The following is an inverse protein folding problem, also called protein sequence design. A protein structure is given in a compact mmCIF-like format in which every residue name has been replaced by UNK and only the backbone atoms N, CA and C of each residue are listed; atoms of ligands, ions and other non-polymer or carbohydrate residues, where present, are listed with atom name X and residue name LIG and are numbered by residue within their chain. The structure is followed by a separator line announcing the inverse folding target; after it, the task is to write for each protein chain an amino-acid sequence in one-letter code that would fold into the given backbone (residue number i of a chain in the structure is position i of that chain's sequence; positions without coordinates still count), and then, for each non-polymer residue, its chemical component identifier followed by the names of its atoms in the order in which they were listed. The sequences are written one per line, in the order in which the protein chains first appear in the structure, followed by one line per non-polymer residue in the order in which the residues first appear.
data_IF_583053722103
#
_entry.id   IF_583053722103
#
_cell.length_a   1.000
_cell.length_b   1.000
_cell.length_c   1.000
_cell.angle_alpha   90.00
_cell.angle_beta   90.00
_cell.angle_gamma   90.00
#
_symmetry.space_group_name_H-M   'P 1'
#
loop_
_entity.id
_entity.type
_entity.pdbx_description
1 polymer ?
#
# COMPACT_ATOMS: atom_id res chain seq x y z
N UNK A 1 -52.23 6.97 20.47
CA UNK A 1 -51.62 8.65 19.78
C UNK A 1 -50.15 8.06 20.50
N UNK A 2 -49.75 8.02 18.76
CA UNK A 2 -48.00 7.84 18.55
C UNK A 2 -47.36 8.99 17.95
N UNK A 3 -46.70 9.61 18.62
CA UNK A 3 -45.88 10.61 18.48
C UNK A 3 -43.92 9.98 17.92
N UNK A 4 -44.45 10.58 16.32
CA UNK A 4 -43.38 10.10 15.21
C UNK A 4 -42.23 11.25 15.66
N UNK A 5 -41.06 10.65 16.12
CA UNK A 5 -40.01 12.00 16.09
C UNK A 5 -39.28 11.67 14.44
N UNK A 6 -39.37 13.14 13.96
CA UNK A 6 -38.70 12.82 12.88
C UNK A 6 -37.61 13.86 13.11
N UNK A 7 -35.93 12.97 12.93
CA UNK A 7 -35.16 13.32 12.79
C UNK A 7 -35.06 14.13 11.40
N UNK A 8 -34.55 15.16 11.29
CA UNK A 8 -34.16 15.69 10.41
C UNK A 8 -32.32 16.03 10.19
N UNK A 9 -32.25 15.14 9.32
CA UNK A 9 -30.76 15.42 8.86
C UNK A 9 -30.84 16.40 7.97
N UNK A 10 -30.20 17.62 7.99
CA UNK A 10 -30.01 19.13 7.57
C UNK A 10 -28.64 18.16 6.01
N UNK A 11 -29.23 18.04 4.61
CA UNK A 11 -28.42 17.88 4.13
C UNK A 11 -27.90 19.20 3.09
N UNK A 12 -26.64 19.65 3.89
CA UNK A 12 -26.46 20.84 3.10
C UNK A 12 -26.19 20.63 1.30
N UNK A 13 -27.01 20.77 0.51
CA UNK A 13 -26.72 20.56 -0.99
C UNK A 13 -25.84 21.78 -1.29
N UNK A 14 -24.75 21.61 -2.30
CA UNK A 14 -24.04 22.48 -2.71
C UNK A 14 -24.47 22.73 -4.01
N UNK A 15 -24.66 24.29 -4.27
CA UNK A 15 -24.94 24.69 -5.38
C UNK A 15 -24.01 25.52 -6.09
N UNK A 16 -23.62 24.58 -7.54
CA UNK A 16 -22.18 24.75 -7.99
C UNK A 16 -22.96 26.23 -9.15
N UNK A 17 -22.54 27.17 -8.90
CA UNK A 17 -23.00 28.36 -10.11
C UNK A 17 -22.05 28.10 -11.05
N UNK A 18 -22.38 28.66 -12.26
CA UNK A 18 -22.05 28.59 -13.50
C UNK A 18 -20.84 29.54 -13.91
N UNK A 19 -20.50 30.19 -12.93
CA UNK A 19 -19.02 31.03 -13.24
C UNK A 19 -17.87 30.42 -11.68
N UNK A 20 -18.00 29.02 -11.39
CA UNK A 20 -17.05 28.57 -10.99
C UNK A 20 -16.54 29.31 -9.98
N UNK A 21 -16.94 30.20 -8.66
CA UNK A 21 -16.25 30.39 -7.81
C UNK A 21 -16.99 29.97 -6.35
N UNK A 22 -16.65 29.05 -5.89
CA UNK A 22 -17.25 28.25 -4.55
C UNK A 22 -17.34 29.45 -3.89
N UNK A 23 -18.70 30.02 -3.32
CA UNK A 23 -18.52 30.98 -2.66
C UNK A 23 -18.75 30.58 -0.94
N UNK A 24 -17.20 30.41 -0.28
CA UNK A 24 -17.68 29.98 1.12
C UNK A 24 -18.64 31.03 1.47
N UNK A 25 -19.48 30.47 2.49
CA UNK A 25 -20.70 30.46 3.45
C UNK A 25 -20.37 31.06 4.74
N UNK A 26 -18.84 30.91 5.28
CA UNK A 26 -18.65 31.04 6.29
C UNK A 26 -18.30 32.24 7.04
N UNK A 27 -18.39 33.18 6.00
CA UNK A 27 -18.05 34.70 6.55
C UNK A 27 -19.65 35.16 7.07
N UNK A 28 -20.70 34.92 6.70
CA UNK A 28 -22.12 35.05 7.45
C UNK A 28 -22.17 34.60 8.89
N UNK A 29 -21.65 33.58 8.52
CA UNK A 29 -21.55 33.25 10.52
C UNK A 29 -20.94 33.65 11.47
N UNK A 30 -19.88 34.81 11.33
CA UNK A 30 -19.07 35.05 12.42
C UNK A 30 -18.20 34.80 13.00
N UNK A 31 -17.98 33.32 12.10
CA UNK A 31 -16.60 32.53 12.64
C UNK A 31 -15.44 33.05 11.63
N UNK A 32 -14.70 33.39 12.48
CA UNK A 32 -13.05 33.72 12.27
C UNK A 32 -12.24 32.42 11.56
N UNK A 33 -12.58 31.90 10.78
CA UNK A 33 -11.71 30.69 10.32
C UNK A 33 -9.93 31.05 10.47
N UNK A 34 -8.91 30.89 11.53
CA UNK A 34 -7.87 31.72 11.01
C UNK A 34 -6.96 30.32 10.16
N UNK A 35 -5.92 30.62 9.08
CA UNK A 35 -5.72 29.94 8.42
C UNK A 35 -4.74 28.81 9.36
N UNK A 36 -4.78 28.61 10.17
CA UNK A 36 -3.94 27.64 11.00
C UNK A 36 -5.22 26.41 11.07
N UNK A 37 -6.47 26.31 10.95
CA UNK A 37 -7.35 25.41 10.89
C UNK A 37 -7.38 24.56 9.99
N UNK A 38 -7.09 25.07 8.65
CA UNK A 38 -7.49 24.30 7.38
C UNK A 38 -6.14 23.47 6.87
N UNK A 39 -5.11 23.21 7.56
CA UNK A 39 -4.03 22.45 7.47
C UNK A 39 -4.24 21.13 8.42
N UNK A 40 -5.41 20.12 8.43
CA UNK A 40 -5.67 18.99 9.62
C UNK A 40 -4.52 17.88 8.53
N UNK A 41 -3.36 17.69 8.92
CA UNK A 41 -2.74 16.88 7.81
C UNK A 41 -3.89 15.47 7.87
N UNK A 42 -4.09 15.14 6.61
CA UNK A 42 -4.75 14.18 6.93
C UNK A 42 -3.99 13.00 6.35
N UNK A 43 -3.48 12.70 7.52
CA UNK A 43 -2.23 11.69 8.17
C UNK A 43 -3.08 10.90 8.94
N UNK A 44 -3.94 9.45 8.35
CA UNK A 44 -4.75 8.35 8.49
C UNK A 44 -3.53 8.00 9.50
N UNK A 45 -4.02 7.91 11.05
CA UNK A 45 -3.59 7.67 11.93
C UNK A 45 -4.09 6.36 11.93
N UNK A 46 -3.32 5.43 11.78
CA UNK A 46 -3.42 3.95 11.71
C UNK A 46 -3.61 3.16 12.61
N UNK A 47 -3.71 4.36 14.10
CA UNK A 47 -3.52 3.41 15.43
C UNK A 47 -4.20 4.31 16.23
N UNK A 48 -5.60 4.18 16.77
CA UNK A 48 -6.50 5.21 17.76
C UNK A 48 -5.59 5.00 19.04
N UNK A 49 -4.69 3.77 18.94
CA UNK A 49 -4.26 3.06 20.94
C UNK A 49 -2.82 4.36 21.22
N UNK A 50 -2.08 4.57 20.07
CA UNK A 50 -1.01 6.28 20.03
C UNK A 50 -1.08 7.05 20.71
N UNK A 51 -2.76 7.55 20.40
CA UNK A 51 -3.21 8.81 20.83
C UNK A 51 -4.16 8.34 21.77
N UNK A 52 -4.35 7.35 22.86
CA UNK A 52 -4.92 6.89 23.83
C UNK A 52 -4.34 8.00 24.95
N UNK A 53 -5.42 8.60 25.98
CA UNK A 53 -4.72 9.13 26.65
C UNK A 53 -4.25 8.50 28.17
N UNK A 54 -4.38 7.00 27.88
CA UNK A 54 -3.55 6.28 28.58
C UNK A 54 -1.80 6.13 28.44
N UNK A 55 -1.94 5.77 27.00
CA UNK A 55 -0.30 5.59 27.05
C UNK A 55 0.65 7.04 26.69
N UNK A 56 -0.23 7.84 26.74
CA UNK A 56 0.20 9.55 26.91
C UNK A 56 0.61 9.47 27.94
N UNK A 57 -0.18 9.26 29.35
CA UNK A 57 0.49 9.32 30.62
C UNK A 57 1.61 8.44 30.66
N UNK A 58 1.53 6.91 30.31
CA UNK A 58 2.45 6.22 30.42
C UNK A 58 3.86 6.47 30.00
N UNK A 59 3.60 7.28 28.89
CA UNK A 59 5.16 7.99 28.12
C UNK A 59 5.77 8.95 28.65
N UNK A 60 4.47 9.67 29.86
CA UNK A 60 5.15 10.86 30.33
C UNK A 60 5.77 10.18 32.05
N UNK A 61 5.37 9.21 32.48
CA UNK A 61 5.56 8.52 33.73
C UNK A 61 7.10 8.05 33.84
N UNK A 62 7.40 6.97 32.89
CA UNK A 62 8.41 6.43 32.47
C UNK A 62 9.75 7.14 31.54
N UNK A 63 10.53 7.45 31.78
CA UNK A 63 11.94 7.69 31.49
C UNK A 63 12.61 5.86 31.31
N UNK A 64 12.59 6.20 29.71
CA UNK A 64 13.20 4.89 28.88
C UNK A 64 14.22 4.90 27.70
N UNK A 65 15.38 4.48 27.47
CA UNK A 65 16.33 4.37 27.27
C UNK A 65 16.22 3.39 25.62
N UNK A 66 16.31 3.49 24.33
CA UNK A 66 16.47 2.47 23.07
C UNK A 66 17.65 1.98 23.29
N UNK A 67 18.27 0.91 23.87
CA UNK A 67 19.60 -0.19 23.36
C UNK A 67 19.22 -0.57 22.05
N UNK A 68 20.04 -0.20 20.76
CA UNK A 68 19.79 -0.95 19.69
C UNK A 68 21.04 -2.24 19.59
N UNK A 69 21.94 -2.38 20.61
CA UNK A 69 23.04 -3.16 20.48
C UNK A 69 23.35 -3.54 21.96
N UNK A 70 22.11 -3.70 22.77
CA UNK A 70 22.44 -4.25 24.05
C UNK A 70 23.23 -6.04 23.82
N UNK A 71 24.03 -6.28 24.59
CA UNK A 71 24.86 -7.15 24.73
C UNK A 71 24.07 -8.83 25.15
N UNK A 72 22.93 -8.49 25.93
CA UNK A 72 21.95 -9.40 26.24
C UNK A 72 21.22 -9.86 25.36
N UNK A 73 20.82 -9.14 24.12
CA UNK A 73 20.07 -9.69 22.71
C UNK A 73 20.63 -10.55 22.11
N UNK A 74 22.15 -11.41 22.16
CA UNK A 74 22.33 -12.53 21.97
C UNK A 74 21.73 -13.14 22.94
N UNK A 75 21.62 -13.91 23.93
CA UNK A 75 20.53 -14.26 24.47
C UNK A 75 19.29 -14.99 23.94
N UNK A 76 18.50 -13.42 23.46
CA UNK A 76 16.89 -13.19 22.70
C UNK A 76 17.34 -14.18 21.40
N UNK A 77 18.67 -13.59 20.92
CA UNK A 77 18.37 -14.30 19.14
C UNK A 77 18.63 -15.49 18.97
N UNK A 78 19.09 -16.28 20.49
CA UNK A 78 19.15 -18.32 20.13
C UNK A 78 17.75 -18.40 20.01
N UNK A 79 16.52 -17.57 20.63
CA UNK A 79 15.20 -18.03 20.49
C UNK A 79 14.32 -18.01 19.35
N UNK A 80 14.82 -17.18 18.55
CA UNK A 80 14.51 -17.03 17.29
C UNK A 80 14.59 -18.09 16.76
N UNK A 81 13.19 -18.55 15.46
CA UNK A 81 13.80 -18.87 14.69
C UNK A 81 14.71 -18.98 13.44
N UNK A 82 15.30 -20.30 13.03
CA UNK A 82 16.82 -19.95 12.16
C UNK A 82 16.13 -19.47 10.87
N UNK A 83 16.63 -18.81 9.92
CA UNK A 83 16.53 -18.68 8.53
C UNK A 83 17.02 -19.58 7.97
N UNK A 84 16.06 -19.79 7.02
CA UNK A 84 16.01 -21.83 6.51
C UNK A 84 16.73 -21.19 5.29
N UNK A 85 16.61 -19.71 4.83
CA UNK A 85 17.43 -19.31 3.50
C UNK A 85 17.94 -18.48 3.82
N UNK A 86 19.57 -18.79 3.17
CA UNK A 86 20.44 -17.73 4.05
C UNK A 86 20.32 -16.04 2.50
N UNK A 87 20.94 -15.36 3.26
CA UNK A 87 21.00 -14.41 2.28
C UNK A 87 21.96 -14.54 0.78
N UNK A 88 21.37 -13.95 -0.15
CA UNK A 88 22.57 -14.40 -1.45
C UNK A 88 23.35 -13.33 -1.40
N UNK A 89 24.51 -13.96 -1.54
CA UNK A 89 25.55 -13.36 -1.70
C UNK A 89 25.93 -13.00 -3.66
N UNK A 90 26.41 -11.55 -3.54
CA UNK A 90 26.75 -11.01 -4.61
C UNK A 90 27.46 -11.83 -5.59
N UNK A 91 27.07 -11.86 -6.84
CA UNK A 91 27.92 -12.25 -7.99
C UNK A 91 27.52 -11.40 -8.95
N UNK A 92 28.64 -11.78 -10.25
CA UNK A 92 28.40 -11.05 -11.22
C UNK A 92 27.21 -11.49 -12.35
N UNK A 93 27.40 -13.40 -12.29
CA UNK A 93 26.23 -13.94 -12.73
C UNK A 93 25.69 -14.69 -12.09
N UNK A 94 24.17 -15.44 -12.16
CA UNK A 94 24.04 -16.32 -11.58
C UNK A 94 23.10 -17.51 -12.32
N UNK A 95 23.91 -18.62 -12.60
CA UNK A 95 23.56 -19.66 -13.64
C UNK A 95 22.11 -19.91 -13.83
N UNK A 96 21.00 -19.51 -12.97
CA UNK A 96 19.28 -19.68 -12.51
C UNK A 96 18.86 -18.76 -13.45
N UNK A 97 19.65 -17.49 -14.17
CA UNK A 97 18.91 -15.80 -14.81
C UNK A 97 18.39 -15.84 -13.55
N UNK A 98 18.49 -15.68 -12.43
CA UNK A 98 17.86 -14.93 -11.41
C UNK A 98 18.89 -13.66 -11.28
N UNK A 99 17.78 -12.16 -11.02
CA UNK A 99 18.08 -10.98 -11.29
C UNK A 99 17.98 -10.30 -9.95
N UNK A 100 19.30 -9.96 -9.25
CA UNK A 100 19.29 -9.32 -7.55
C UNK A 100 17.95 -8.02 -7.90
N UNK A 101 17.62 -7.57 -7.13
CA UNK A 101 16.92 -6.37 -6.79
C UNK A 101 18.00 -5.39 -6.92
N UNK A 102 17.36 -4.14 -7.68
CA UNK A 102 17.92 -2.96 -7.28
C UNK A 102 17.49 -1.97 -6.49
N UNK A 103 18.44 -1.18 -5.78
CA UNK A 103 18.17 -0.09 -4.71
C UNK A 103 17.03 0.73 -4.99
N UNK A 104 17.22 1.55 -6.56
CA UNK A 104 16.41 2.41 -7.01
C UNK A 104 14.97 1.95 -7.50
N UNK A 105 14.71 0.54 -6.43
CA UNK A 105 13.34 0.21 -6.87
C UNK A 105 12.83 0.83 -5.36
N UNK A 106 13.28 0.83 -4.83
CA UNK A 106 12.78 1.64 -3.20
C UNK A 106 12.44 2.68 -3.00
N UNK A 107 12.97 3.57 -4.05
CA UNK A 107 12.32 5.09 -4.27
C UNK A 107 11.18 5.63 -4.84
N UNK A 108 10.43 4.38 -5.49
CA UNK A 108 9.32 4.06 -6.18
C UNK A 108 8.17 4.87 -5.32
N UNK A 109 6.95 5.39 -5.53
CA UNK A 109 5.79 5.38 -4.89
C UNK A 109 5.58 4.04 -4.88
N UNK A 110 5.23 2.90 -5.52
CA UNK A 110 5.11 1.36 -5.69
C UNK A 110 5.96 0.37 -5.24
N UNK A 111 6.32 -0.32 -4.46
CA UNK A 111 6.88 -1.45 -3.74
C UNK A 111 6.40 -2.62 -3.87
N UNK A 112 7.19 -3.57 -4.40
CA UNK A 112 7.17 -5.17 -4.32
C UNK A 112 8.58 -5.67 -3.87
N UNK A 113 8.11 -6.13 -1.98
CA UNK A 113 9.19 -7.07 -2.06
C UNK A 113 9.05 -8.14 -2.18
N UNK A 114 10.63 -8.64 -2.50
CA UNK A 114 10.51 -10.65 -2.88
C UNK A 114 10.17 -11.51 -1.66
N UNK A 115 9.79 -12.55 -2.21
CA UNK A 115 9.46 -13.69 -1.30
C UNK A 115 10.98 -14.11 -0.60
N UNK A 116 10.44 -15.06 0.50
CA UNK A 116 11.86 -15.16 1.52
C UNK A 116 12.92 -16.04 0.48
N UNK A 117 12.24 -16.32 -0.35
CA UNK A 117 13.17 -17.24 -1.50
C UNK A 117 13.49 -16.64 -2.59
N UNK A 118 13.67 -15.16 -2.29
CA UNK A 118 14.14 -14.18 -3.23
C UNK A 118 13.70 -14.28 -4.97
N UNK A 119 12.59 -14.85 -4.89
CA UNK A 119 11.86 -14.78 -6.20
C UNK A 119 10.61 -13.47 -6.13
N UNK A 120 10.04 -12.99 -7.45
CA UNK A 120 9.19 -11.94 -7.70
C UNK A 120 7.77 -12.89 -6.96
N UNK A 121 6.72 -11.82 -6.27
CA UNK A 121 6.00 -12.77 -5.94
C UNK A 121 4.40 -12.89 -6.76
N UNK A 122 4.86 -13.13 -7.82
CA UNK A 122 3.84 -12.99 -9.65
C UNK A 122 3.24 -14.71 -9.75
N UNK A 123 2.10 -14.98 -9.48
CA UNK A 123 1.69 -16.40 -9.46
C UNK A 123 0.60 -16.27 -10.63
N UNK A 124 0.56 -17.88 -11.40
CA UNK A 124 -0.78 -18.22 -11.79
C UNK A 124 -1.56 -19.07 -11.08
N UNK A 125 -2.62 -18.23 -11.13
CA UNK A 125 -4.16 -18.92 -10.34
C UNK A 125 -4.79 -19.70 -11.51
N UNK A 126 -4.96 -20.94 -11.79
CA UNK A 126 -5.65 -21.48 -12.74
C UNK A 126 -6.89 -21.89 -11.64
N UNK A 127 -7.90 -21.37 -11.82
CA UNK A 127 -9.39 -21.52 -11.47
C UNK A 127 -11.02 -22.30 -12.35
N UNK A 128 -11.64 -22.65 -12.25
CA UNK A 128 -12.84 -23.48 -12.84
C UNK A 128 -12.19 -24.25 -13.46
N UNK A 129 -11.41 -25.53 -12.95
CA UNK A 129 -11.19 -26.85 -13.77
C UNK A 129 -9.89 -26.48 -14.90
N UNK A 130 -9.27 -25.26 -14.23
CA UNK A 130 -7.97 -24.92 -15.49
C UNK A 130 -8.55 -23.77 -17.03
N UNK A 131 -9.80 -23.53 -16.68
CA UNK A 131 -10.49 -23.00 -17.95
C UNK A 131 -10.00 -21.38 -17.24
N UNK A 132 -10.09 -20.71 -16.32
CA UNK A 132 -9.94 -19.11 -15.69
C UNK A 132 -8.54 -19.13 -15.11
N UNK A 133 -7.33 -18.47 -16.10
CA UNK A 133 -6.33 -18.15 -15.66
C UNK A 133 -5.98 -16.38 -15.28
N UNK A 134 -5.45 -16.59 -14.09
CA UNK A 134 -5.13 -15.15 -13.48
C UNK A 134 -4.12 -15.24 -13.18
N UNK A 135 -3.38 -13.75 -13.41
CA UNK A 135 -2.26 -13.53 -13.25
C UNK A 135 -2.24 -12.92 -12.23
N UNK A 136 -1.57 -13.23 -11.06
CA UNK A 136 -1.64 -12.34 -9.35
C UNK A 136 -0.68 -11.91 -9.11
N UNK A 137 -0.30 -10.60 -8.70
CA UNK A 137 0.68 -10.02 -7.93
C UNK A 137 0.75 -9.55 -6.57
N UNK A 138 1.32 -10.16 -6.04
CA UNK A 138 1.28 -9.68 -4.28
C UNK A 138 2.02 -8.77 -3.75
N UNK A 139 2.05 -8.71 -2.32
CA UNK A 139 2.71 -8.23 -1.57
C UNK A 139 2.94 -6.58 -2.23
N UNK A 140 2.08 -6.03 -2.58
CA UNK A 140 2.44 -4.54 -3.32
C UNK A 140 2.35 -3.37 -1.77
N UNK A 141 3.37 -2.93 -1.92
CA UNK A 141 3.59 -1.45 -1.16
C UNK A 141 3.16 -0.34 -1.50
N UNK A 142 2.55 1.02 -1.20
CA UNK A 142 2.98 2.26 -1.24
C UNK A 142 1.40 2.17 -2.12
N UNK A 143 1.44 2.82 -3.17
CA UNK A 143 -0.08 3.29 -3.89
C UNK A 143 0.03 2.31 -5.27
N UNK A 144 -0.89 1.45 -5.00
CA UNK A 144 -1.41 0.38 -5.86
C UNK A 144 -2.23 0.80 -7.13
N UNK A 145 -2.74 1.76 -6.87
CA UNK A 145 -3.42 2.04 -7.91
C UNK A 145 -2.26 2.45 -9.39
N UNK A 146 -1.25 3.53 -8.68
CA UNK A 146 -0.54 3.79 -10.04
C UNK A 146 0.39 2.63 -10.14
N UNK A 147 0.26 1.39 -9.88
CA UNK A 147 1.01 0.22 -10.23
C UNK A 147 0.06 -0.28 -11.23
N UNK A 148 -1.09 -0.68 -10.62
CA UNK A 148 -2.16 -1.05 -11.67
C UNK A 148 -2.17 -0.21 -12.89
N UNK A 149 -2.10 1.17 -13.09
CA UNK A 149 -2.37 1.03 -14.16
C UNK A 149 -1.14 1.14 -15.47
N UNK A 150 0.06 1.68 -14.55
CA UNK A 150 1.21 1.23 -15.39
C UNK A 150 1.34 -0.35 -15.89
N UNK A 151 0.95 -1.27 -15.16
CA UNK A 151 0.59 -2.74 -15.50
C UNK A 151 -0.14 -2.80 -17.01
N UNK A 152 -1.29 -2.02 -16.51
CA UNK A 152 -2.59 -2.10 -17.92
C UNK A 152 -1.53 -1.43 -19.02
N UNK A 153 -1.29 -0.55 -18.63
CA UNK A 153 -0.51 0.06 -20.21
C UNK A 153 0.81 -0.33 -20.37
N UNK A 154 1.47 -1.43 -19.92
CA UNK A 154 2.26 -2.11 -20.64
C UNK A 154 1.40 -3.46 -21.22
N UNK A 155 0.87 -4.26 -20.43
CA UNK A 155 0.55 -4.85 -21.25
C UNK A 155 -0.43 -4.71 -22.03
N UNK A 156 -1.59 -3.74 -22.73
CA UNK A 156 -2.17 -3.38 -23.18
C UNK A 156 -0.80 -3.22 -24.72
N UNK A 157 0.06 -2.61 -24.48
CA UNK A 157 1.03 -2.25 -25.28
C UNK A 157 1.54 -2.72 -25.82
N UNK A 158 1.87 -4.26 -25.06
CA UNK A 158 2.52 -5.23 -25.56
C UNK A 158 2.03 -6.53 -26.14
N UNK A 159 0.04 -6.56 -25.78
CA UNK A 159 -0.37 -7.43 -26.60
C UNK A 159 -1.68 -6.60 -27.60
N UNK A 160 -1.10 -5.65 -27.22
CA UNK A 160 -2.41 -4.57 -28.07
C UNK A 160 -3.65 -4.73 -27.97
N UNK A 161 -4.43 -5.42 -26.61
CA UNK A 161 -5.71 -5.95 -26.47
C UNK A 161 -6.29 -4.94 -25.14
N UNK A 162 -7.52 -5.11 -24.86
CA UNK A 162 -7.41 -4.53 -23.29
C UNK A 162 -7.65 -5.73 -22.46
N UNK A 163 -6.98 -5.09 -21.39
CA UNK A 163 -6.48 -6.06 -20.03
C UNK A 163 -7.45 -6.01 -19.11
N UNK A 164 -8.30 -6.65 -18.47
CA UNK A 164 -8.82 -6.66 -17.21
C UNK A 164 -8.16 -6.86 -16.01
N UNK A 165 -8.47 -5.77 -15.03
CA UNK A 165 -7.48 -6.34 -13.42
C UNK A 165 -8.92 -5.89 -12.94
N UNK A 166 -7.78 -6.05 -11.20
CA UNK A 166 -8.79 -6.22 -10.51
C UNK A 166 -7.99 -5.97 -9.39
N UNK A 167 -7.80 -4.79 -8.60
CA UNK A 167 -7.26 -4.62 -7.44
C UNK A 167 -7.79 -4.91 -6.08
N UNK A 168 -6.95 -5.30 -5.19
CA UNK A 168 -7.59 -5.41 -3.76
C UNK A 168 -6.32 -4.51 -2.88
N UNK A 169 -6.77 -3.37 -2.32
CA UNK A 169 -6.33 -2.91 -1.26
C UNK A 169 -5.92 -3.26 0.12
N UNK A 170 -6.62 -4.19 1.06
CA UNK A 170 -6.82 -4.92 1.83
C UNK A 170 -5.88 -6.07 1.50
N UNK A 171 -5.97 -6.85 0.72
CA UNK A 171 -4.96 -7.78 0.17
C UNK A 171 -3.74 -7.81 -0.02
N UNK A 172 -3.29 -6.63 -0.64
CA UNK A 172 -2.06 -5.62 -1.20
C UNK A 172 -1.74 -7.01 -2.46
N UNK A 173 -2.95 -7.09 -3.27
CA UNK A 173 -2.20 -7.44 -4.47
C UNK A 173 -3.18 -7.53 -5.57
N UNK A 174 -2.95 -7.55 -7.00
CA UNK A 174 -3.58 -7.02 -8.08
C UNK A 174 -3.74 -8.20 -8.80
N UNK A 175 -5.17 -8.36 -9.39
CA UNK A 175 -4.86 -9.48 -10.67
C UNK A 175 -5.21 -9.11 -11.33
N UNK A 176 -4.72 -10.25 -12.75
CA UNK A 176 -4.76 -9.64 -14.05
C UNK A 176 -5.59 -10.86 -14.53
N UNK A 177 -6.59 -10.74 -15.45
CA UNK A 177 -7.18 -11.93 -16.25
C UNK A 177 -6.45 -12.01 -17.18
N UNK A 178 -5.65 -13.15 -17.09
CA UNK A 178 -5.29 -14.19 -18.53
C UNK A 178 -3.69 -14.45 -17.54
N UNK A 179 -3.04 -15.56 -18.93
CA UNK A 179 -1.65 -15.78 -18.37
C UNK A 179 -0.83 -14.56 -19.03
N UNK A 180 -0.28 -13.87 -18.04
CA UNK A 180 0.46 -12.85 -18.33
C UNK A 180 1.76 -12.80 -17.32
N UNK A 181 2.25 -14.09 -17.29
CA UNK A 181 2.84 -14.00 -15.80
C UNK A 181 4.54 -13.81 -16.39
N UNK A 182 4.96 -14.22 -17.43
CA UNK A 182 5.83 -13.64 -18.31
C UNK A 182 6.51 -12.34 -18.22
N UNK A 183 5.43 -11.75 -18.79
CA UNK A 183 5.64 -10.54 -19.45
C UNK A 183 5.70 -9.84 -18.49
N UNK A 184 5.07 -9.69 -17.04
CA UNK A 184 4.68 -9.50 -15.50
C UNK A 184 5.85 -9.74 -14.71
N UNK A 185 6.88 -10.57 -15.39
CA UNK A 185 8.28 -10.57 -14.71
C UNK A 185 8.91 -9.97 -15.15
N UNK A 186 8.91 -10.09 -16.50
CA UNK A 186 10.02 -8.88 -17.41
C UNK A 186 9.86 -7.54 -17.00
N UNK A 187 8.80 -7.16 -17.04
CA UNK A 187 8.25 -5.66 -16.53
C UNK A 187 8.70 -5.82 -15.04
N UNK A 188 8.47 -5.93 -13.97
CA UNK A 188 9.09 -6.37 -12.90
C UNK A 188 10.90 -5.96 -12.53
N UNK A 189 11.21 -6.75 -13.61
CA UNK A 189 12.76 -6.90 -13.65
C UNK A 189 13.30 -5.51 -14.50
N UNK A 190 12.65 -5.14 -15.18
CA UNK A 190 13.12 -3.82 -16.17
C UNK A 190 12.91 -2.43 -14.87
N UNK A 191 11.52 -2.44 -14.30
CA UNK A 191 11.74 -1.83 -13.11
C UNK A 191 12.91 -1.54 -11.41
N UNK A 192 13.22 -2.88 -11.46
CA UNK A 192 14.37 -3.36 -10.74
C UNK A 192 14.09 -3.76 -9.37
N UNK A 193 12.64 -4.60 -9.52
CA UNK A 193 11.79 -4.93 -8.48
C UNK A 193 13.31 -6.58 -8.34
#
# INVERSE_FOLDING_TARGET
MATVWRSQCAFARFFVGKTGRILNNAADLGIKLTPESILVPTTRNYSNYSHSPLVKKIKEQYDFEIDKNAPEWTYVERLLPFETIPPVQPKESYPSGWIPPKEEAKDLPYFMPRTKNHELPIYLVNTHKGQRKVSMLRKIEGDIWLMNDLIKEHLQTNFNRYVETRVHELGRFIEVKGDFVNSLREWAYSKGF
#
